data_IF_740097080197
#
_entry.id   IF_740097080197
#
_cell.length_a   1.000
_cell.length_b   1.000
_cell.length_c   1.000
_cell.angle_alpha   90.00
_cell.angle_beta   90.00
_cell.angle_gamma   90.00
#
_symmetry.space_group_name_H-M   'P 1'
#
loop_
_entity.id
_entity.type
_entity.pdbx_description
1 polymer ?
#
# COMPACT_ATOMS: atom_id res chain seq x y z
N UNK A 1 -7.99 -18.48 15.39
CA UNK A 1 -8.51 -17.86 14.02
C UNK A 1 -7.98 -19.24 13.21
N UNK A 2 -8.32 -20.46 13.13
CA UNK A 2 -8.10 -21.47 11.80
C UNK A 2 -8.26 -20.80 10.70
N UNK A 3 -7.55 -21.33 9.63
CA UNK A 3 -7.46 -21.30 8.63
C UNK A 3 -8.52 -20.46 7.50
N UNK A 4 -9.58 -22.20 7.45
CA UNK A 4 -10.71 -22.35 7.33
C UNK A 4 -11.15 -20.91 7.74
N UNK A 5 -11.49 -20.10 8.67
CA UNK A 5 -12.42 -18.96 9.01
C UNK A 5 -11.96 -17.83 8.47
N UNK A 6 -10.64 -17.75 8.55
CA UNK A 6 -9.64 -16.54 8.22
C UNK A 6 -10.11 -16.27 6.57
N UNK A 7 -10.79 -17.84 5.73
CA UNK A 7 -10.62 -17.79 4.18
C UNK A 7 -11.78 -17.06 3.67
N UNK A 8 -13.02 -17.00 4.59
CA UNK A 8 -14.26 -16.69 4.42
C UNK A 8 -14.21 -15.15 4.22
N UNK A 9 -13.78 -14.35 4.95
CA UNK A 9 -14.10 -12.84 5.23
C UNK A 9 -12.88 -12.49 3.84
N UNK A 10 -11.44 -13.31 3.76
CA UNK A 10 -10.40 -12.85 3.21
C UNK A 10 -10.84 -12.78 1.75
N UNK A 11 -12.05 -14.27 1.71
CA UNK A 11 -12.26 -13.98 -0.02
C UNK A 11 -13.55 -13.01 -0.24
N UNK A 12 -14.79 -13.11 0.85
CA UNK A 12 -15.64 -12.22 0.63
C UNK A 12 -14.97 -10.70 0.11
N UNK A 13 -13.88 -10.12 1.09
CA UNK A 13 -13.20 -8.44 0.66
C UNK A 13 -12.68 -8.60 -0.66
N UNK A 14 -12.07 -9.65 -0.90
CA UNK A 14 -11.42 -10.13 -2.29
C UNK A 14 -12.27 -9.74 -3.37
N UNK A 15 -13.64 -10.73 -3.39
CA UNK A 15 -13.92 -10.68 -4.16
C UNK A 15 -14.92 -8.89 -4.28
N UNK A 16 -15.48 -8.51 -3.12
CA UNK A 16 -15.66 -7.10 -3.21
C UNK A 16 -15.13 -6.18 -3.88
N UNK A 17 -13.91 -6.02 -3.21
CA UNK A 17 -12.25 -5.06 -3.64
C UNK A 17 -12.66 -4.90 -5.38
N UNK A 18 -12.54 -6.16 -5.72
CA UNK A 18 -12.54 -6.34 -7.25
C UNK A 18 -13.59 -6.13 -8.08
N UNK A 19 -14.76 -6.29 -7.26
CA UNK A 19 -16.18 -5.99 -8.10
C UNK A 19 -16.14 -4.21 -7.76
N UNK A 20 -15.92 -4.08 -7.01
CA UNK A 20 -15.97 -2.18 -6.64
C UNK A 20 -15.13 -1.37 -8.05
N UNK A 21 -13.73 -2.27 -7.79
CA UNK A 21 -12.98 -1.75 -8.55
C UNK A 21 -13.33 -1.68 -10.50
N UNK A 22 -14.08 -2.96 -10.82
CA UNK A 22 -14.51 -3.33 -11.95
C UNK A 22 -15.72 -2.40 -11.98
N UNK A 23 -16.63 -2.12 -11.54
CA UNK A 23 -18.13 -1.15 -11.14
C UNK A 23 -17.05 0.33 -11.27
N UNK A 24 -16.37 0.76 -10.60
CA UNK A 24 -15.71 1.67 -10.83
C UNK A 24 -15.05 2.09 -12.30
N UNK A 25 -14.61 1.10 -12.42
CA UNK A 25 -14.20 0.84 -14.18
C UNK A 25 -15.21 1.21 -14.86
N UNK A 26 -16.00 0.28 -15.15
CA UNK A 26 -17.19 0.19 -16.22
C UNK A 26 -17.85 2.16 -16.16
N UNK A 27 -18.15 2.16 -14.74
CA UNK A 27 -18.50 3.74 -14.27
C UNK A 27 -17.89 4.74 -15.38
N UNK A 28 -16.52 4.88 -15.89
CA UNK A 28 -15.90 5.92 -16.29
C UNK A 28 -16.44 5.54 -17.88
N UNK A 29 -17.45 4.97 -18.41
CA UNK A 29 -17.74 5.02 -19.81
C UNK A 29 -19.23 5.65 -19.58
N UNK A 30 -19.84 5.78 -18.51
CA UNK A 30 -21.18 6.79 -17.98
C UNK A 30 -20.64 7.74 -18.18
N UNK A 31 -19.47 8.44 -17.46
CA UNK A 31 -19.18 9.91 -17.46
C UNK A 31 -18.99 10.69 -18.58
N UNK A 32 -18.95 9.55 -19.71
CA UNK A 32 -18.74 10.09 -21.22
C UNK A 32 -20.18 10.79 -21.84
N UNK A 33 -20.86 10.27 -21.06
CA UNK A 33 -22.32 10.67 -21.42
C UNK A 33 -22.92 12.44 -21.47
N UNK A 34 -23.35 12.79 -22.23
CA UNK A 34 -23.41 14.38 -22.29
C UNK A 34 -24.10 15.01 -21.43
N UNK A 35 -25.29 14.03 -20.54
CA UNK A 35 -25.84 14.15 -19.09
C UNK A 35 -25.16 13.89 -17.44
N UNK A 36 -23.98 13.38 -17.81
CA UNK A 36 -23.18 13.24 -16.50
C UNK A 36 -22.53 15.03 -16.54
N UNK A 37 -21.92 15.47 -17.46
CA UNK A 37 -21.47 16.68 -17.26
C UNK A 37 -22.52 18.18 -17.03
N UNK A 38 -23.74 17.79 -17.44
CA UNK A 38 -24.90 18.43 -17.02
C UNK A 38 -25.10 18.58 -15.27
N UNK A 39 -25.08 17.22 -14.71
CA UNK A 39 -25.78 16.40 -13.82
C UNK A 39 -24.42 17.24 -12.98
N UNK A 40 -23.10 17.12 -13.14
CA UNK A 40 -22.00 16.60 -11.89
C UNK A 40 -21.04 18.31 -12.19
N UNK A 41 -20.97 19.07 -13.38
CA UNK A 41 -20.44 19.92 -14.14
C UNK A 41 -18.90 19.38 -14.80
N UNK A 42 -18.62 19.87 -15.92
CA UNK A 42 -17.81 19.81 -17.02
C UNK A 42 -16.22 19.28 -15.52
N UNK A 43 -15.97 20.21 -15.02
CA UNK A 43 -14.54 20.36 -14.23
C UNK A 43 -14.41 19.11 -13.42
N UNK A 44 -15.46 18.15 -12.42
CA UNK A 44 -15.53 17.24 -11.70
C UNK A 44 -15.26 15.72 -12.77
N UNK A 45 -16.10 15.96 -13.52
CA UNK A 45 -16.53 14.86 -14.88
C UNK A 45 -14.86 14.70 -15.41
N UNK A 46 -14.00 15.47 -15.63
CA UNK A 46 -12.90 15.27 -16.23
C UNK A 46 -11.91 14.97 -14.81
N UNK A 47 -11.88 15.21 -13.81
CA UNK A 47 -11.61 15.01 -12.49
C UNK A 47 -11.78 13.43 -12.22
N UNK A 48 -12.98 12.94 -12.38
CA UNK A 48 -13.87 11.81 -11.67
C UNK A 48 -13.55 10.52 -13.19
N UNK A 49 -13.30 11.05 -14.33
CA UNK A 49 -12.47 10.63 -15.47
C UNK A 49 -11.18 10.14 -15.24
N UNK A 50 -10.29 10.86 -15.04
CA UNK A 50 -9.06 10.98 -14.14
C UNK A 50 -8.64 9.76 -13.75
N UNK A 51 -9.26 10.05 -12.92
CA UNK A 51 -9.45 8.89 -10.99
C UNK A 51 -9.53 7.47 -12.14
N UNK A 52 -10.89 7.37 -12.67
CA UNK A 52 -10.97 5.88 -12.69
C UNK A 52 -10.21 5.72 -14.21
N UNK A 53 -9.29 6.42 -15.04
CA UNK A 53 -9.12 5.59 -16.11
C UNK A 53 -8.14 4.97 -16.10
N UNK A 54 -7.33 4.45 -14.74
CA UNK A 54 -6.30 3.55 -14.48
C UNK A 54 -6.99 2.13 -14.31
N UNK A 55 -8.62 1.78 -13.84
CA UNK A 55 -9.37 0.95 -13.97
C UNK A 55 -10.34 0.74 -14.98
N UNK A 56 -10.60 1.76 -15.99
CA UNK A 56 -11.55 2.20 -17.23
C UNK A 56 -11.30 0.66 -18.04
N UNK A 57 -12.34 0.21 -18.70
CA UNK A 57 -12.26 -0.48 -20.09
C UNK A 57 -11.38 0.17 -20.95
N UNK A 58 -12.08 0.85 -21.39
CA UNK A 58 -11.64 1.84 -22.62
C UNK A 58 -9.84 1.93 -22.85
N UNK A 59 -9.73 1.29 -24.02
CA UNK A 59 -8.80 1.38 -24.61
C UNK A 59 -7.89 2.94 -24.68
N UNK A 60 -6.75 3.61 -24.78
CA UNK A 60 -6.00 4.63 -24.96
C UNK A 60 -6.72 4.84 -26.48
N UNK A 61 -6.32 6.32 -25.92
CA UNK A 61 -7.04 7.17 -27.66
C UNK A 61 -5.72 6.69 -28.60
N UNK A 62 -4.87 6.73 -28.45
CA UNK A 62 -3.89 5.82 -29.14
C UNK A 62 -4.25 4.58 -29.75
N UNK A 63 -4.91 3.87 -29.15
CA UNK A 63 -4.93 2.67 -29.66
C UNK A 63 -6.21 2.62 -30.60
N UNK A 64 -7.20 4.03 -30.75
CA UNK A 64 -8.30 4.11 -31.48
C UNK A 64 -8.02 4.70 -33.02
N UNK A 65 -7.27 5.44 -32.43
CA UNK A 65 -6.29 6.43 -33.82
C UNK A 65 -5.60 5.94 -34.15
N UNK A 66 -5.44 4.48 -34.95
CA UNK A 66 -4.93 4.13 -35.90
C UNK A 66 -5.13 4.36 -37.01
N UNK A 67 -5.60 5.79 -37.55
CA UNK A 67 -6.04 5.81 -38.77
C UNK A 67 -6.58 7.17 -38.98
N UNK A 68 -6.08 8.35 -38.95
CA UNK A 68 -6.76 9.40 -39.67
C UNK A 68 -5.59 10.77 -40.18
N UNK A 69 -4.04 9.84 -40.46
CA UNK A 69 -3.23 10.29 -41.01
C UNK A 69 -3.09 9.81 -42.42
N UNK A 70 -3.45 9.84 -43.57
CA UNK A 70 -3.37 9.88 -45.37
C UNK A 70 -2.22 8.67 -45.06
N UNK A 71 -3.12 7.63 -45.95
CA UNK A 71 -2.22 6.59 -47.09
C UNK A 71 -1.98 5.18 -46.98
N UNK A 72 -2.61 4.20 -46.87
CA UNK A 72 -2.28 3.19 -47.37
C UNK A 72 -3.30 1.82 -46.64
N UNK A 73 -4.34 1.67 -47.72
CA UNK A 73 -5.22 0.45 -47.72
C UNK A 73 -3.92 -0.91 -47.71
N UNK A 74 -4.29 -1.24 -46.26
CA UNK A 74 -3.43 -2.37 -46.08
C UNK A 74 -4.18 -3.10 -44.66
N UNK A 75 -4.48 -4.42 -44.49
CA UNK A 75 -4.91 -5.20 -43.89
C UNK A 75 -4.01 -5.49 -42.07
N UNK A 76 -2.80 -4.64 -42.42
CA UNK A 76 -1.69 -4.82 -41.09
C UNK A 76 -1.88 -3.55 -40.45
N UNK A 77 -2.64 -2.69 -40.36
CA UNK A 77 -3.09 -1.70 -39.79
C UNK A 77 -4.49 -2.18 -38.65
N UNK A 78 -5.34 -3.05 -39.28
CA UNK A 78 -6.35 -3.58 -38.58
C UNK A 78 -5.74 -4.36 -38.05
N UNK A 79 -4.85 -5.39 -37.88
CA UNK A 79 -4.16 -6.02 -37.35
C UNK A 79 -3.49 -5.99 -35.93
N UNK A 80 -2.60 -4.92 -36.41
CA UNK A 80 -1.86 -4.03 -35.14
C UNK A 80 -2.80 -4.02 -34.30
N UNK A 81 -3.98 -2.85 -34.41
CA UNK A 81 -4.80 -2.09 -33.70
C UNK A 81 -5.48 -3.30 -32.73
N UNK A 82 -5.89 -4.88 -33.10
CA UNK A 82 -6.11 -5.90 -32.31
C UNK A 82 -5.39 -6.06 -31.41
N UNK A 83 -4.11 -6.47 -32.30
CA UNK A 83 -3.26 -6.82 -31.02
C UNK A 83 -2.52 -6.09 -29.80
N UNK A 84 -2.70 -4.64 -29.59
CA UNK A 84 -2.94 -3.96 -29.11
C UNK A 84 -4.34 -3.50 -28.13
N UNK A 85 -5.28 -3.60 -28.82
CA UNK A 85 -6.28 -4.03 -27.89
C UNK A 85 -6.20 -5.24 -27.14
N UNK A 86 -5.81 -6.78 -27.62
CA UNK A 86 -5.73 -7.72 -26.93
C UNK A 86 -4.62 -7.49 -25.86
N UNK A 87 -4.13 -6.84 -26.34
CA UNK A 87 -3.00 -6.68 -25.04
C UNK A 87 -3.66 -5.79 -23.65
N UNK A 88 -4.12 -4.49 -24.19
CA UNK A 88 -5.10 -3.84 -22.68
C UNK A 88 -5.93 -4.71 -22.45
N UNK A 89 -6.51 -5.61 -22.90
CA UNK A 89 -7.51 -6.76 -22.52
C UNK A 89 -6.89 -7.28 -21.33
N UNK A 90 -5.46 -8.30 -21.97
CA UNK A 90 -4.78 -9.04 -20.82
C UNK A 90 -4.49 -8.07 -19.91
N UNK A 91 -3.88 -6.59 -19.82
CA UNK A 91 -3.38 -6.08 -18.75
C UNK A 91 -4.69 -5.97 -17.39
N UNK A 92 -5.86 -5.35 -18.03
CA UNK A 92 -6.96 -5.70 -17.04
C UNK A 92 -7.05 -6.46 -16.56
N UNK A 93 -7.29 -7.83 -17.31
CA UNK A 93 -7.11 -8.90 -16.38
C UNK A 93 -6.33 -9.71 -15.46
N UNK A 94 -5.03 -9.47 -16.06
CA UNK A 94 -3.97 -9.68 -14.85
C UNK A 94 -4.10 -8.77 -13.78
N UNK A 95 -4.70 -6.84 -13.63
CA UNK A 95 -4.79 -6.40 -12.76
C UNK A 95 -5.68 -6.47 -12.22
N UNK A 96 -7.22 -6.90 -12.08
CA UNK A 96 -7.95 -7.65 -11.65
C UNK A 96 -7.92 -8.90 -10.74
N UNK A 97 -7.06 -9.55 -11.67
CA UNK A 97 -6.70 -11.03 -10.63
C UNK A 97 -5.68 -10.92 -9.87
N UNK A 98 -4.94 -9.87 -10.05
CA UNK A 98 -3.78 -9.44 -9.21
C UNK A 98 -4.21 -8.76 -7.75
N UNK A 99 -4.80 -7.75 -8.08
CA UNK A 99 -5.84 -7.25 -6.81
C UNK A 99 -6.17 -8.44 -6.35
N UNK A 100 -7.27 -9.29 -6.49
CA UNK A 100 -7.72 -10.55 -5.52
C UNK A 100 -6.90 -11.00 -5.17
N UNK A 101 -5.79 -11.45 -5.63
CA UNK A 101 -4.97 -12.47 -4.83
C UNK A 101 -4.00 -11.54 -3.90
N UNK A 102 -3.50 -10.63 -4.30
CA UNK A 102 -2.43 -9.73 -3.37
C UNK A 102 -3.40 -9.47 -2.17
N UNK A 103 -4.75 -9.40 -2.69
CA UNK A 103 -5.62 -9.15 -1.12
C UNK A 103 -5.93 -10.38 -0.73
N UNK A 104 -6.39 -11.12 -1.39
CA UNK A 104 -6.63 -12.80 0.09
C UNK A 104 -5.93 -12.50 0.29
N UNK A 105 -4.18 -13.14 -0.26
CA UNK A 105 -3.43 -13.66 0.22
C UNK A 105 -2.91 -12.47 1.81
N UNK A 106 -2.78 -11.28 1.66
CA UNK A 106 -2.32 -10.42 2.91
C UNK A 106 -3.73 -10.40 4.05
N UNK A 107 -5.09 -10.56 3.33
CA UNK A 107 -5.97 -10.05 4.03
C UNK A 107 -6.06 -11.82 5.29
N UNK A 108 -5.93 -12.56 4.64
CA UNK A 108 -5.37 -14.21 4.93
C UNK A 108 -4.46 -13.94 6.16
N UNK A 109 -3.19 -13.42 5.86
CA UNK A 109 -2.42 -13.36 6.87
C UNK A 109 -2.47 -12.64 7.55
N UNK A 110 -3.31 -11.87 7.72
CA UNK A 110 -3.60 -10.40 8.95
C UNK A 110 -4.72 -10.68 9.35
N UNK A 111 -5.61 -11.57 8.94
CA UNK A 111 -6.83 -11.84 9.47
C UNK A 111 -6.56 -13.08 10.64
N UNK A 112 -6.06 -14.07 10.37
CA UNK A 112 -5.35 -15.36 10.76
C UNK A 112 -4.18 -14.58 12.24
N UNK A 113 -3.38 -13.70 11.95
CA UNK A 113 -2.44 -13.05 13.03
C UNK A 113 -2.55 -12.07 13.66
N UNK A 114 -4.39 -11.56 13.56
CA UNK A 114 -4.77 -9.99 14.03
C UNK A 114 -6.39 -10.49 13.83
N UNK A 115 -6.94 -11.50 14.50
CA UNK A 115 -8.04 -12.01 14.83
C UNK A 115 -8.95 -10.68 15.65
N UNK A 116 -10.21 -10.12 14.95
CA UNK A 116 -10.86 -8.91 15.25
C UNK A 116 -12.03 -9.17 16.50
N UNK A 117 -11.30 -9.64 17.61
CA UNK A 117 -11.89 -10.10 18.80
C UNK A 117 -11.04 -9.07 19.68
N UNK A 118 -11.84 -9.11 20.93
CA UNK A 118 -11.02 -8.64 22.26
C UNK A 118 -10.40 -7.20 21.94
N UNK A 119 -11.08 -6.25 21.83
CA UNK A 119 -10.40 -5.15 21.04
C UNK A 119 -9.82 -4.23 20.06
N UNK A 120 -9.55 -5.71 19.37
CA UNK A 120 -8.28 -5.39 17.91
C UNK A 120 -8.98 -5.37 16.72
N UNK A 121 -10.54 -4.67 16.62
CA UNK A 121 -11.13 -4.50 15.82
C UNK A 121 -10.57 -3.30 15.29
N UNK A 122 -10.24 -1.96 15.47
CA UNK A 122 -9.89 -0.99 14.69
C UNK A 122 -8.43 -1.11 14.51
N UNK A 123 -7.50 -2.09 14.85
CA UNK A 123 -5.99 -2.56 14.47
C UNK A 123 -6.38 -3.43 13.31
N UNK A 124 -7.10 -4.53 13.01
CA UNK A 124 -7.71 -4.82 12.16
C UNK A 124 -7.89 -4.56 10.92
N UNK A 125 -8.96 -3.32 11.19
CA UNK A 125 -9.65 -2.98 10.04
C UNK A 125 -8.35 -1.73 9.20
N UNK A 126 -7.73 -0.90 10.36
CA UNK A 126 -6.57 -0.41 9.35
C UNK A 126 -5.83 -1.16 8.54
N UNK A 127 -5.31 -2.20 8.99
CA UNK A 127 -4.15 -3.28 8.66
C UNK A 127 -4.80 -3.81 7.25
N UNK A 128 -6.16 -4.64 7.52
CA UNK A 128 -6.15 -4.80 5.78
C UNK A 128 -7.01 -3.23 4.80
N UNK A 129 -7.36 -2.32 5.41
CA UNK A 129 -7.65 -1.55 4.53
C UNK A 129 -6.18 -0.87 3.75
N UNK A 130 -5.23 -0.63 4.84
CA UNK A 130 -3.68 -0.39 4.17
C UNK A 130 -2.96 -1.31 3.31
N UNK A 131 -3.67 -2.78 3.95
CA UNK A 131 -2.77 -3.82 3.22
C UNK A 131 -4.05 -4.21 1.76
N UNK A 132 -4.66 -3.48 1.52
CA UNK A 132 -6.02 -2.97 0.40
C UNK A 132 -5.44 -2.12 -0.78
N UNK A 133 -4.53 -0.94 -0.40
CA UNK A 133 -3.70 -0.11 -0.89
C UNK A 133 -2.59 -0.56 -1.33
N UNK A 134 -2.11 -1.37 -1.08
CA UNK A 134 -0.92 -2.26 -1.44
C UNK A 134 -1.06 -3.51 -1.97
N UNK A 135 -2.73 -3.53 -2.17
CA UNK A 135 -3.00 -5.08 -3.07
C UNK A 135 -2.98 -4.42 -4.33
N UNK A 136 -4.19 -3.22 -4.81
CA UNK A 136 -3.87 -2.49 -5.61
C UNK A 136 -3.03 -1.52 -6.53
N UNK A 137 -1.62 -1.27 -5.64
CA UNK A 137 -0.21 -1.00 -5.81
C UNK A 137 0.53 -1.99 -7.10
N UNK A 138 0.26 -3.03 -5.94
CA UNK A 138 0.91 -4.76 -6.53
C UNK A 138 0.76 -5.16 -7.74
N UNK A 139 -0.65 -4.87 -7.95
CA UNK A 139 -1.84 -4.76 -9.05
C UNK A 139 -1.47 -4.33 -10.09
N UNK A 140 -1.39 -2.78 -10.03
CA UNK A 140 -1.32 -2.02 -11.52
C UNK A 140 0.45 -2.09 -11.46
N UNK A 141 1.56 -2.52 -10.90
CA UNK A 141 2.90 -3.29 -10.96
C UNK A 141 2.88 -4.39 -11.68
N UNK A 142 1.94 -5.37 -11.53
CA UNK A 142 2.19 -6.36 -12.11
C UNK A 142 1.51 -6.03 -13.57
N UNK A 143 0.77 -5.30 -13.99
CA UNK A 143 -0.18 -4.96 -15.35
C UNK A 143 0.80 -4.21 -16.38
N UNK A 144 1.39 -3.51 -15.72
CA UNK A 144 1.76 -2.15 -16.25
C UNK A 144 2.69 -2.70 -17.33
N UNK A 145 3.32 -3.83 -17.33
CA UNK A 145 3.98 -4.23 -18.75
C UNK A 145 2.98 -4.33 -19.99
N UNK A 146 2.11 -4.65 -19.84
CA UNK A 146 1.19 -4.79 -20.88
C UNK A 146 0.46 -3.60 -21.12
N UNK A 147 0.18 -3.18 -20.21
CA UNK A 147 -0.52 -1.79 -20.34
C UNK A 147 0.71 -0.73 -21.48
N UNK A 148 1.74 -0.92 -20.68
CA UNK A 148 3.04 -0.26 -21.87
C UNK A 148 2.87 -0.08 -23.19
N UNK A 149 2.99 -1.79 -23.15
CA UNK A 149 2.99 -2.69 -24.71
C UNK A 149 1.75 -2.35 -24.98
N UNK A 150 0.65 -2.26 -25.02
CA UNK A 150 -0.53 -1.41 -25.25
C UNK A 150 -0.55 -0.47 -26.15
N UNK A 151 -0.08 0.54 -25.77
CA UNK A 151 -0.08 2.23 -26.26
C UNK A 151 0.77 2.08 -27.08
N UNK A 152 1.90 0.79 -27.98
CA UNK A 152 2.60 1.18 -28.44
C UNK A 152 4.64 2.00 -28.31
N UNK A 153 4.64 2.24 -26.94
CA UNK A 153 5.43 2.95 -26.45
C UNK A 153 6.49 1.41 -26.08
N UNK A 154 6.86 1.09 -27.04
CA UNK A 154 8.21 -0.26 -27.12
C UNK A 154 9.59 0.39 -27.07
N UNK A 155 10.43 1.34 -26.36
CA UNK A 155 11.75 1.24 -26.27
C UNK A 155 12.38 2.34 -25.14
N UNK A 156 11.71 3.27 -25.36
CA UNK A 156 13.12 4.56 -24.82
C UNK A 156 12.61 5.29 -23.42
N UNK A 157 11.03 4.74 -22.71
CA UNK A 157 10.55 5.23 -21.83
C UNK A 157 9.49 4.85 -20.85
N UNK A 158 10.21 3.26 -20.88
CA UNK A 158 9.57 2.01 -20.28
C UNK A 158 9.53 2.64 -18.39
N UNK A 159 10.60 2.94 -17.87
CA UNK A 159 10.46 3.01 -16.80
C UNK A 159 10.21 4.31 -16.12
N UNK A 160 9.88 5.36 -16.96
CA UNK A 160 9.16 6.85 -16.48
C UNK A 160 7.54 6.33 -16.71
N UNK A 161 7.26 5.46 -17.58
CA UNK A 161 5.91 5.33 -18.02
C UNK A 161 5.20 4.39 -17.06
N UNK A 162 6.38 3.41 -16.10
CA UNK A 162 6.11 2.32 -14.97
C UNK A 162 5.63 2.99 -13.95
N UNK A 163 6.11 4.24 -13.75
CA UNK A 163 6.44 4.80 -12.51
C UNK A 163 5.11 5.90 -12.60
N UNK A 164 4.69 6.48 -13.22
CA UNK A 164 3.15 7.25 -14.19
C UNK A 164 2.19 6.19 -13.78
N UNK A 165 2.24 4.76 -14.69
CA UNK A 165 1.08 3.96 -13.94
C UNK A 165 0.53 3.70 -12.40
N UNK A 166 2.03 3.29 -12.44
CA UNK A 166 2.02 3.15 -10.54
C UNK A 166 1.66 4.24 -9.66
N UNK A 167 2.03 5.87 -9.97
CA UNK A 167 0.83 6.83 -9.90
C UNK A 167 -0.34 6.98 -9.38
N UNK A 168 -0.75 6.74 -10.66
CA UNK A 168 -2.11 6.74 -11.14
C UNK A 168 -3.34 5.62 -10.79
N UNK A 169 -4.40 6.65 -10.32
CA UNK A 169 -5.59 5.65 -9.85
C UNK A 169 -5.39 5.01 -8.47
N UNK A 170 -4.25 5.78 -7.76
CA UNK A 170 -4.66 5.23 -6.21
C UNK A 170 -5.97 5.30 -5.43
N UNK A 171 -6.59 6.47 -5.76
CA UNK A 171 -7.31 7.24 -4.83
C UNK A 171 -8.91 6.86 -4.77
N UNK A 172 -9.23 6.02 -5.52
CA UNK A 172 -10.24 4.90 -5.72
C UNK A 172 -10.04 4.11 -4.80
N UNK A 173 -8.99 3.20 -5.20
CA UNK A 173 -8.34 2.35 -4.15
C UNK A 173 -8.39 2.40 -2.95
N UNK A 174 -8.25 3.51 -2.49
CA UNK A 174 -8.33 4.25 -1.03
C UNK A 174 -9.64 3.61 -0.54
N UNK A 175 -10.94 4.60 -1.37
CA UNK A 175 -12.33 4.09 -0.46
C UNK A 175 -12.80 2.48 -0.64
N UNK A 176 -12.40 1.96 -2.00
CA UNK A 176 -12.63 0.56 -2.06
C UNK A 176 -12.50 -0.41 -1.08
N UNK A 177 -11.08 -0.07 -0.82
CA UNK A 177 -10.38 -0.82 -0.06
C UNK A 177 -10.75 -0.17 1.31
N UNK A 178 -11.12 0.37 1.83
CA UNK A 178 -11.87 0.33 3.20
C UNK A 178 -13.26 0.02 3.40
N UNK A 179 -13.70 -0.29 2.12
CA UNK A 179 -14.79 -0.52 1.79
C UNK A 179 -15.25 -2.18 2.46
N UNK A 180 -14.38 -2.83 1.14
CA UNK A 180 -13.83 -4.05 1.45
C UNK A 180 -13.16 -4.51 2.85
N UNK A 181 -12.37 -3.70 3.49
CA UNK A 181 -11.68 -4.36 4.85
C UNK A 181 -12.93 -4.14 5.58
N UNK A 182 -13.48 -3.30 5.35
CA UNK A 182 -14.94 -3.23 6.86
C UNK A 182 -15.97 -4.10 6.97
N UNK A 183 -16.14 -4.63 5.46
CA UNK A 183 -16.87 -6.32 5.63
C UNK A 183 -16.40 -7.28 5.39
N UNK A 184 -14.53 -7.04 5.15
CA UNK A 184 -14.06 -8.39 5.44
C UNK A 184 -14.25 -8.78 7.16
N UNK A 185 -13.65 -7.70 7.68
CA UNK A 185 -13.69 -7.38 9.26
C UNK A 185 -14.78 -8.13 10.09
N UNK A 186 -15.94 -7.28 9.50
CA UNK A 186 -17.30 -7.75 9.65
C UNK A 186 -17.62 -9.21 9.69
N UNK A 187 -17.50 -9.71 8.57
CA UNK A 187 -17.70 -11.37 8.48
C UNK A 187 -16.41 -11.84 9.22
N UNK A 188 -15.49 -11.87 9.58
CA UNK A 188 -14.34 -12.46 10.05
C UNK A 188 -14.99 -12.06 11.64
N UNK A 189 -15.08 -10.88 12.41
CA UNK A 189 -16.21 -11.01 13.48
C UNK A 189 -17.18 -11.87 13.61
N UNK A 190 -18.21 -12.46 13.30
CA UNK A 190 -19.20 -12.96 12.74
C UNK A 190 -18.65 -14.48 12.93
N UNK A 191 -17.88 -14.64 11.99
CA UNK A 191 -16.90 -16.16 11.94
C UNK A 191 -16.19 -16.19 13.16
N UNK A 192 -15.51 -14.98 13.90
CA UNK A 192 -14.77 -15.81 14.93
C UNK A 192 -15.57 -15.61 17.04
N UNK A 193 -16.97 -15.80 16.60
CA UNK A 193 -17.74 -15.73 17.76
C UNK A 193 -17.68 -16.78 18.04
N UNK A 194 -17.21 -17.23 19.35
CA UNK A 194 -17.07 -18.71 20.22
C UNK A 194 -15.37 -19.61 20.34
N UNK A 195 -14.28 -18.35 19.39
CA UNK A 195 -13.30 -18.92 19.83
C UNK A 195 -12.58 -18.82 21.10
N UNK A 196 -12.36 -19.73 21.32
CA UNK A 196 -10.77 -19.20 23.31
C UNK A 196 -9.53 -18.57 22.21
N UNK A 197 -9.20 -17.40 22.41
CA UNK A 197 -8.63 -16.69 21.65
C UNK A 197 -7.36 -17.16 22.47
N UNK A 198 -6.50 -17.69 21.62
CA UNK A 198 -4.71 -18.04 21.98
C UNK A 198 -4.41 -16.79 22.88
N UNK A 199 -3.94 -17.52 24.33
CA UNK A 199 -3.17 -16.11 25.31
C UNK A 199 -2.39 -15.72 24.13
N UNK A 200 -2.32 -14.20 24.80
CA UNK A 200 -1.34 -13.21 24.58
C UNK A 200 0.43 -13.69 24.44
N UNK A 201 0.86 -13.87 24.02
CA UNK A 201 2.71 -13.74 23.88
C UNK A 201 3.02 -12.46 24.67
N UNK A 202 3.60 -12.91 25.93
CA UNK A 202 3.95 -11.61 26.58
C UNK A 202 5.30 -10.94 26.22
N UNK A 203 5.45 -10.28 25.84
CA UNK A 203 6.66 -9.23 25.34
C UNK A 203 6.84 -8.36 25.97
N UNK A 204 8.45 -8.56 26.70
CA UNK A 204 8.86 -7.42 27.60
C UNK A 204 9.06 -5.84 26.78
N UNK A 205 8.38 -5.48 27.79
CA UNK A 205 8.20 -3.68 27.21
C UNK A 205 9.05 -2.95 26.42
N UNK A 206 10.16 -3.38 27.36
CA UNK A 206 11.37 -3.00 26.96
C UNK A 206 12.01 -3.20 25.40
N UNK A 207 11.75 -4.62 25.04
CA UNK A 207 12.43 -5.09 23.67
C UNK A 207 11.13 -4.40 22.49
N UNK A 208 9.92 -4.55 22.65
CA UNK A 208 9.35 -4.10 22.12
C UNK A 208 9.27 -2.50 21.71
N UNK A 209 9.62 -1.76 22.77
CA UNK A 209 10.02 -0.60 22.69
C UNK A 209 11.37 -0.45 21.44
N UNK A 210 12.85 -0.95 21.68
CA UNK A 210 13.74 -1.33 20.85
C UNK A 210 13.46 -1.69 19.67
N UNK A 211 12.63 -2.66 19.45
CA UNK A 211 12.49 -3.40 18.03
C UNK A 211 11.53 -1.85 17.23
N UNK A 212 10.15 -1.42 18.01
CA UNK A 212 9.95 0.10 17.40
C UNK A 212 10.85 0.94 16.73
N UNK A 213 11.47 1.10 18.02
CA UNK A 213 12.69 2.42 17.35
C UNK A 213 13.76 2.18 16.35
N UNK A 214 14.07 0.75 16.22
CA UNK A 214 14.94 0.23 14.99
C UNK A 214 14.29 0.31 13.55
N UNK A 215 12.57 -0.47 14.04
CA UNK A 215 12.50 -0.28 12.64
C UNK A 215 11.74 1.03 11.83
N UNK A 216 11.31 2.45 13.21
CA UNK A 216 11.42 3.27 12.92
C UNK A 216 12.35 4.31 12.27
N UNK A 217 13.70 4.00 12.78
CA UNK A 217 15.02 4.54 12.56
C UNK A 217 15.29 4.28 11.19
N UNK A 218 14.82 3.08 10.35
CA UNK A 218 14.86 2.70 9.08
C UNK A 218 13.56 3.73 8.09
N UNK A 219 12.88 3.63 8.81
CA UNK A 219 11.79 4.83 7.91
C UNK A 219 12.26 6.04 7.87
N UNK A 220 12.87 6.56 9.22
CA UNK A 220 13.57 8.04 9.51
C UNK A 220 14.70 8.10 8.18
N UNK A 221 15.66 7.41 8.49
CA UNK A 221 16.58 7.56 7.20
C UNK A 221 15.77 7.29 5.87
N UNK A 222 14.77 6.73 5.44
CA UNK A 222 14.25 7.34 4.09
C UNK A 222 13.95 8.22 3.79
N UNK A 223 13.19 9.00 4.44
CA UNK A 223 12.17 10.38 4.75
C UNK A 223 13.10 11.60 5.51
N UNK A 224 14.45 11.54 6.13
CA UNK A 224 15.39 12.63 6.01
C UNK A 224 16.78 12.20 5.37
N UNK A 225 17.38 11.03 5.21
CA UNK A 225 18.37 11.10 4.38
C UNK A 225 18.15 10.71 2.86
N UNK A 226 17.42 10.10 2.34
CA UNK A 226 17.21 9.69 0.84
C UNK A 226 16.48 10.84 0.30
N UNK A 227 15.75 11.13 1.07
CA UNK A 227 14.07 12.37 0.45
C UNK A 227 14.98 13.64 0.43
N UNK A 228 16.56 13.70 1.23
CA UNK A 228 17.21 15.03 1.08
C UNK A 228 17.18 15.84 -0.65
N UNK A 229 17.18 16.89 -0.81
CA UNK A 229 17.11 17.19 -2.22
C UNK A 229 18.23 16.75 -3.03
N UNK A 230 19.31 16.96 -2.40
CA UNK A 230 20.49 16.70 -3.22
C UNK A 230 20.88 14.85 -3.12
N UNK A 231 20.29 14.35 -2.07
CA UNK A 231 20.52 12.96 -2.37
C UNK A 231 19.40 12.35 -3.49
N UNK A 232 18.37 12.53 -3.95
CA UNK A 232 17.02 12.69 -4.09
C UNK A 232 17.46 13.28 -5.32
N UNK A 233 18.36 13.88 -6.04
CA UNK A 233 18.92 14.17 -7.24
C UNK A 233 19.74 13.67 -7.93
N UNK A 234 20.39 13.48 -6.78
CA UNK A 234 21.53 12.46 -7.06
C UNK A 234 20.90 10.87 -7.55
N UNK A 235 19.77 10.78 -6.80
CA UNK A 235 19.45 9.07 -6.60
C UNK A 235 18.52 9.43 -8.55
N UNK A 236 18.07 10.52 -8.88
CA UNK A 236 17.49 10.55 -10.45
C UNK A 236 18.25 10.92 -11.68
N UNK A 237 20.02 11.61 -10.90
CA UNK A 237 20.75 11.16 -12.25
C UNK A 237 21.46 10.29 -12.35
N UNK A 238 21.37 9.32 -11.47
CA UNK A 238 21.45 7.26 -12.07
C UNK A 238 21.18 7.13 -13.34
N UNK A 239 22.02 7.53 -14.20
CA UNK A 239 21.71 6.68 -15.56
C UNK A 239 22.67 5.95 -15.93
N UNK A 240 22.01 4.70 -15.87
CA UNK A 240 22.86 3.77 -16.40
C UNK A 240 22.89 3.90 -18.51
N UNK A 241 24.41 3.98 -18.98
CA UNK A 241 24.71 4.34 -20.67
C UNK A 241 23.87 3.15 -21.47
N UNK A 242 22.84 2.00 -21.01
CA UNK A 242 22.37 0.87 -21.82
C UNK A 242 20.99 1.41 -21.60
N UNK A 243 20.80 0.88 -23.19
CA UNK A 243 19.37 1.07 -23.55
C UNK A 243 18.03 0.88 -22.54
N UNK A 244 16.78 0.13 -22.70
CA UNK A 244 15.67 0.35 -22.27
C UNK A 244 15.75 0.54 -21.03
N UNK A 245 16.46 1.01 -19.74
CA UNK A 245 16.65 1.29 -18.51
C UNK A 245 17.31 2.70 -18.39
N UNK A 246 17.41 3.92 -19.95
CA UNK A 246 18.38 4.21 -19.04
C UNK A 246 17.90 5.94 -18.49
N UNK A 247 16.49 5.23 -17.55
CA UNK A 247 16.25 6.44 -16.90
C UNK A 247 15.37 6.13 -15.58
N UNK A 248 16.63 5.50 -14.54
CA UNK A 248 15.40 4.49 -13.48
C UNK A 248 14.75 5.79 -12.79
N UNK A 249 15.39 6.94 -12.82
CA UNK A 249 15.56 7.48 -11.65
C UNK A 249 14.10 8.05 -11.11
N UNK A 250 13.05 7.70 -11.73
CA UNK A 250 11.64 8.25 -11.51
C UNK A 250 11.15 6.67 -10.26
N UNK A 251 11.51 5.70 -11.05
CA UNK A 251 11.09 4.31 -10.58
C UNK A 251 11.90 4.55 -9.11
N UNK A 252 13.54 4.23 -8.91
CA UNK A 252 13.72 5.02 -7.95
C UNK A 252 13.31 5.75 -6.86
N UNK A 253 12.56 7.02 -6.88
CA UNK A 253 12.04 8.20 -6.68
C UNK A 253 10.67 7.29 -6.01
N UNK A 254 9.53 6.57 -7.06
CA UNK A 254 8.83 5.94 -6.46
C UNK A 254 8.73 4.99 -5.31
N UNK A 255 9.89 4.08 -5.00
CA UNK A 255 9.95 3.28 -4.31
C UNK A 255 11.09 3.69 -3.00
N UNK A 256 11.96 4.46 -3.06
CA UNK A 256 12.50 4.93 -2.39
C UNK A 256 12.71 5.63 -1.66
N UNK A 257 11.82 7.12 -2.09
CA UNK A 257 10.97 8.19 -1.25
C UNK A 257 9.92 8.25 -0.64
N UNK A 258 9.88 8.24 0.48
CA UNK A 258 8.66 8.31 0.95
C UNK A 258 8.25 9.81 1.11
N UNK A 259 9.27 10.57 0.78
CA UNK A 259 8.60 12.08 1.25
C UNK A 259 9.99 12.84 0.22
N UNK A 260 9.79 14.17 0.57
CA UNK A 260 10.46 15.43 -0.22
C UNK A 260 10.76 16.08 1.24
N UNK A 261 12.11 15.59 1.31
CA UNK A 261 13.06 16.95 2.31
C UNK A 261 13.65 18.11 1.73
N UNK A 262 13.84 18.92 2.36
CA UNK A 262 14.13 20.34 1.80
C UNK A 262 14.20 21.16 2.97
N UNK A 263 15.43 21.98 3.09
CA UNK A 263 15.70 23.00 3.53
C UNK A 263 14.97 24.23 3.35
N UNK A 264 14.78 25.01 4.72
CA UNK A 264 13.80 26.09 4.80
C UNK A 264 14.48 27.19 3.73
N UNK A 265 13.96 27.36 2.31
CA UNK A 265 14.16 27.88 1.47
C UNK A 265 13.12 29.34 0.80
N UNK A 266 13.03 30.76 1.53
CA UNK A 266 11.68 31.52 1.32
C UNK A 266 10.82 31.37 1.73
N UNK A 267 10.14 30.12 2.46
CA UNK A 267 8.96 30.13 3.07
C UNK A 267 9.05 30.36 4.39
N UNK A 268 8.30 30.97 5.02
CA UNK A 268 8.08 31.15 6.66
C UNK A 268 8.72 29.83 7.14
N UNK A 269 9.22 30.28 8.20
CA UNK A 269 9.71 29.25 9.30
C UNK A 269 8.44 28.37 9.78
N UNK A 270 7.23 29.28 9.90
CA UNK A 270 5.87 28.56 10.45
C UNK A 270 5.41 27.42 9.52
N UNK A 271 5.45 27.55 8.64
CA UNK A 271 4.90 26.69 7.35
C UNK A 271 5.77 25.46 7.06
N UNK A 272 6.94 25.88 6.96
CA UNK A 272 7.79 24.52 7.31
C UNK A 272 8.03 23.86 8.01
N UNK A 273 7.80 24.44 9.28
CA UNK A 273 7.32 23.29 10.33
C UNK A 273 5.92 22.85 10.50
N UNK A 274 5.03 23.00 10.18
CA UNK A 274 3.81 22.87 9.79
C UNK A 274 3.97 21.45 8.88
N UNK A 275 4.29 21.91 7.73
CA UNK A 275 4.57 20.89 6.66
C UNK A 275 5.83 19.34 7.39
N UNK A 276 6.39 19.92 7.75
CA UNK A 276 7.25 18.97 8.84
C UNK A 276 6.34 18.40 9.76
N UNK A 277 5.65 18.64 10.57
CA UNK A 277 4.72 18.31 11.02
C UNK A 277 3.89 16.89 10.89
N UNK A 278 3.70 16.96 9.73
CA UNK A 278 2.90 15.60 9.35
C UNK A 278 4.34 14.53 8.93
N UNK A 279 5.39 14.62 8.58
CA UNK A 279 6.44 13.80 8.86
C UNK A 279 6.46 13.12 10.22
N UNK A 280 6.72 14.14 11.19
CA UNK A 280 6.95 13.58 12.47
C UNK A 280 5.41 12.82 12.61
N UNK A 281 4.63 13.56 12.28
CA UNK A 281 3.05 12.33 12.53
C UNK A 281 3.48 11.00 11.99
N UNK A 282 3.76 10.99 10.99
CA UNK A 282 4.21 9.50 10.39
C UNK A 282 4.96 8.47 11.08
N UNK A 283 6.42 9.03 11.55
CA UNK A 283 6.74 8.32 12.11
C UNK A 283 6.41 7.99 13.77
N UNK A 284 5.50 9.00 14.22
CA UNK A 284 4.66 8.87 16.00
C UNK A 284 3.93 7.60 15.37
N UNK A 285 2.74 7.67 14.25
CA UNK A 285 2.34 6.72 13.58
C UNK A 285 2.59 5.07 14.00
N UNK A 286 3.60 4.90 12.62
CA UNK A 286 4.68 4.01 12.77
C UNK A 286 5.20 3.26 14.18
N UNK A 287 5.59 4.25 14.71
CA UNK A 287 6.54 3.73 16.22
C UNK A 287 5.51 3.31 17.12
N UNK A 288 4.45 4.00 16.98
CA UNK A 288 3.07 3.50 17.94
C UNK A 288 2.72 2.16 17.70
N UNK A 289 2.61 2.06 15.95
CA UNK A 289 2.05 0.66 15.34
C UNK A 289 2.81 -0.23 15.75
N UNK A 290 4.42 0.09 15.70
CA UNK A 290 5.19 -0.92 15.68
C UNK A 290 5.57 -1.46 16.93
N UNK A 291 5.43 -0.62 17.94
CA UNK A 291 5.50 -0.98 18.94
C UNK A 291 3.94 -1.62 20.10
N UNK A 292 3.46 -1.82 19.20
CA UNK A 292 1.51 -2.36 19.79
C UNK A 292 1.74 -3.98 19.29
N UNK A 293 2.09 -3.73 17.67
CA UNK A 293 2.12 -5.16 17.13
C UNK A 293 2.68 -6.16 17.34
N UNK A 294 3.69 -6.53 18.08
CA UNK A 294 4.37 -7.75 19.22
C UNK A 294 3.05 -8.13 20.01
N UNK A 295 2.48 -7.12 20.55
CA UNK A 295 1.30 -7.56 21.97
C UNK A 295 0.07 -7.87 20.90
N UNK A 296 -0.31 -7.08 19.77
CA UNK A 296 -1.67 -7.45 19.06
C UNK A 296 -1.81 -8.73 18.17
N UNK A 297 -0.54 -9.08 17.95
CA UNK A 297 -0.16 -10.16 16.64
C UNK A 297 -0.57 -11.75 18.05
N UNK A 298 -0.91 -12.61 17.58
CA UNK A 298 -1.24 -13.89 18.38
C UNK A 298 0.19 -14.65 18.26
N UNK A 299 1.15 -14.04 16.92
CA UNK A 299 2.48 -14.85 17.05
C UNK A 299 3.15 -13.60 16.23
N UNK A 300 4.38 -13.05 16.95
CA UNK A 300 5.83 -12.26 16.20
C UNK A 300 6.47 -13.20 15.54
N UNK A 301 5.95 -13.32 14.78
CA UNK A 301 6.69 -14.03 13.40
C UNK A 301 7.13 -12.91 12.11
N UNK A 302 7.95 -13.16 11.39
CA UNK A 302 8.95 -11.73 10.76
C UNK A 302 7.70 -11.72 9.72
N UNK A 303 7.22 -12.17 8.54
CA UNK A 303 6.05 -11.99 7.78
C UNK A 303 5.18 -11.33 8.25
N UNK A 304 4.72 -12.17 10.23
CA UNK A 304 3.55 -10.97 10.31
C UNK A 304 4.13 -9.54 10.88
N UNK A 305 5.68 -9.93 11.13
CA UNK A 305 6.01 -8.38 11.76
C UNK A 305 6.11 -7.24 10.50
N UNK A 306 6.52 -8.03 9.06
CA UNK A 306 7.01 -6.75 7.71
C UNK A 306 5.76 -6.78 7.55
N UNK A 307 4.69 -7.53 7.01
CA UNK A 307 3.13 -7.14 6.60
C UNK A 307 2.65 -6.11 7.27
N UNK A 308 2.60 -6.29 8.86
CA UNK A 308 2.00 -5.53 9.85
C UNK A 308 2.78 -3.93 9.74
N UNK A 309 3.97 -3.97 9.77
CA UNK A 309 4.78 -2.74 9.53
C UNK A 309 4.73 -2.12 7.90
N UNK A 310 4.54 -2.36 6.99
CA UNK A 310 4.31 -2.34 5.70
C UNK A 310 2.55 -1.10 5.92
N UNK A 311 1.64 -2.03 6.55
CA UNK A 311 0.67 -1.50 7.13
C UNK A 311 0.45 -0.25 8.01
N UNK A 312 1.31 -0.30 8.62
CA UNK A 312 1.53 1.10 10.01
C UNK A 312 2.18 2.10 8.71
N UNK A 313 3.39 2.01 7.72
CA UNK A 313 3.92 2.59 7.14
C UNK A 313 2.87 2.95 6.20
N UNK A 314 2.03 2.28 5.49
CA UNK A 314 0.85 3.18 4.72
C UNK A 314 0.13 4.02 5.49
N UNK A 315 -0.51 4.04 6.76
CA UNK A 315 -1.45 4.32 7.73
C UNK A 315 -0.76 5.78 7.83
N UNK A 316 0.08 5.40 8.47
CA UNK A 316 1.51 6.68 8.67
C UNK A 316 0.98 7.46 7.62
N UNK A 317 1.74 7.38 5.97
CA UNK A 317 1.37 8.28 5.27
C UNK A 317 0.17 8.82 4.65
N UNK A 318 -1.02 8.05 5.28
CA UNK A 318 -2.33 8.15 5.15
C UNK A 318 -2.45 9.77 6.15
N UNK A 319 -1.89 9.20 7.07
CA UNK A 319 -2.05 10.28 8.53
C UNK A 319 -1.44 11.47 8.14
N UNK A 320 -0.65 11.68 7.70
CA UNK A 320 0.17 12.58 7.10
C UNK A 320 -0.18 13.57 6.00
N UNK A 321 -0.77 12.84 4.64
CA UNK A 321 -0.95 13.35 3.54
C UNK A 321 -2.60 14.13 4.45
N UNK A 322 -3.45 13.56 5.22
CA UNK A 322 -4.48 14.47 6.04
C UNK A 322 -3.79 15.57 6.21
N UNK A 323 -2.89 15.15 7.03
CA UNK A 323 -2.65 16.80 7.75
C UNK A 323 -2.20 17.80 7.28
N UNK A 324 -1.40 16.91 6.01
CA UNK A 324 -0.89 18.13 4.71
C UNK A 324 -2.28 18.71 4.16
N UNK A 325 -3.26 18.17 3.74
CA UNK A 325 -4.79 18.60 3.36
C UNK A 325 -5.28 19.61 4.69
N UNK A 326 -4.82 19.35 5.60
CA UNK A 326 -6.01 20.15 6.54
C UNK A 326 -5.00 21.39 6.68
N UNK A 327 -3.93 21.29 6.44
CA UNK A 327 -2.99 22.54 6.50
C UNK A 327 -2.42 23.56 5.37
N UNK A 328 -2.79 22.78 4.04
CA UNK A 328 -2.50 23.45 2.62
C UNK A 328 -3.59 24.50 2.92
N UNK A 329 -5.12 24.76 2.86
CA UNK A 329 -5.74 25.31 2.90
C UNK A 329 -6.99 25.59 1.76
N UNK A 330 -5.79 24.81 0.61
CA UNK A 330 -5.94 24.98 -0.66
C UNK A 330 -7.35 24.18 -1.26
N UNK A 331 -7.07 22.77 -0.02
CA UNK A 331 -8.63 21.63 -0.68
C UNK A 331 -9.68 22.03 -0.38
N UNK A 332 -9.69 22.85 0.61
CA UNK A 332 -11.52 23.38 0.59
C UNK A 332 -12.03 24.43 -0.23
N UNK A 333 -11.12 24.73 -1.02
CA UNK A 333 -11.62 26.04 -2.05
C UNK A 333 -11.89 25.59 -3.26
N UNK A 334 -11.47 24.17 -3.37
CA UNK A 334 -11.53 23.45 -5.00
C UNK A 334 -12.57 21.85 -4.66
N UNK A 335 -12.70 21.58 -3.58
CA UNK A 335 -13.75 20.95 -3.39
C UNK A 335 -13.15 19.56 -2.85
N UNK A 336 -13.75 18.38 -2.47
CA UNK A 336 -13.30 17.04 -2.00
C UNK A 336 -12.96 16.21 -2.91
N UNK A 337 -13.09 16.79 -4.33
CA UNK A 337 -12.68 15.52 -5.09
C UNK A 337 -10.99 16.24 -5.41
N UNK A 338 -10.29 17.30 -5.77
CA UNK A 338 -9.28 17.48 -5.25
C UNK A 338 -8.56 17.63 -4.18
N UNK A 339 -9.39 17.21 -3.17
CA UNK A 339 -8.29 16.79 -2.06
C UNK A 339 -7.99 15.44 -2.01
N UNK A 340 -8.74 14.84 -2.86
CA UNK A 340 -7.98 13.32 -2.86
C UNK A 340 -6.91 13.25 -4.35
N UNK A 341 -6.41 13.80 -5.00
CA UNK A 341 -5.61 13.90 -5.90
C UNK A 341 -4.49 13.20 -5.37
N UNK A 342 -4.06 13.17 -3.89
CA UNK A 342 -2.65 12.90 -3.50
C UNK A 342 -2.86 11.89 -2.74
N UNK A 343 -3.56 11.41 -2.18
CA UNK A 343 -4.36 10.27 -1.21
C UNK A 343 -3.68 9.17 -2.00
N UNK A 344 -2.73 7.96 -1.23
CA UNK A 344 -2.29 6.37 -1.51
C UNK A 344 -0.90 6.95 -2.39
N UNK A 345 -0.30 8.60 -2.58
CA UNK A 345 0.76 8.77 -3.39
C UNK A 345 2.02 8.16 -2.19
N UNK A 346 2.86 7.20 -2.62
CA UNK A 346 4.12 6.75 -2.17
C UNK A 346 3.95 5.36 -1.22
N UNK A 347 2.95 4.56 -1.66
CA UNK A 347 3.05 3.79 -0.88
C UNK A 347 3.71 2.43 -1.37
N UNK A 348 4.05 2.74 -2.94
CA UNK A 348 5.50 1.90 -3.13
C UNK A 348 6.62 1.98 -2.39
N UNK A 349 6.96 3.08 -1.82
CA UNK A 349 7.64 3.46 -0.69
C UNK A 349 7.91 2.80 0.52
N UNK A 350 6.06 2.97 0.82
CA UNK A 350 5.74 2.17 2.56
C UNK A 350 5.87 0.79 2.17
N UNK A 351 5.88 0.32 1.19
CA UNK A 351 6.14 -1.06 1.23
C UNK A 351 7.51 -1.70 1.41
N UNK A 352 8.27 -0.95 0.64
CA UNK A 352 10.21 -1.30 0.64
C UNK A 352 10.56 -0.87 2.29
N UNK A 353 10.16 0.00 2.70
CA UNK A 353 10.71 0.60 3.69
C UNK A 353 9.87 -0.21 5.42
N UNK A 354 8.49 -0.53 5.10
CA UNK A 354 7.71 -0.95 5.59
C UNK A 354 8.11 -2.79 6.12
N UNK A 355 8.91 -2.99 5.03
CA UNK A 355 9.04 -5.04 4.94
C UNK A 355 10.59 -4.16 5.54
N UNK A 356 11.80 -3.79 5.61
CA UNK A 356 12.84 -3.22 5.97
C UNK A 356 12.61 -3.00 7.25
N UNK A 357 11.81 -2.51 7.64
CA UNK A 357 11.39 -1.84 9.28
C UNK A 357 10.83 -3.37 10.28
N UNK A 358 9.92 -4.23 9.19
CA UNK A 358 9.47 -4.97 10.04
C UNK A 358 9.90 -5.94 9.85
N UNK A 359 10.75 -6.74 9.12
CA UNK A 359 12.14 -7.25 9.31
C UNK A 359 12.94 -7.18 10.91
N UNK A 360 13.55 -6.33 10.45
CA UNK A 360 14.82 -5.45 11.77
C UNK A 360 13.77 -5.69 12.82
N UNK A 361 12.78 -5.22 12.99
CA UNK A 361 11.91 -4.99 14.14
C UNK A 361 11.81 -6.73 14.75
N UNK A 362 11.42 -7.56 13.84
CA UNK A 362 11.57 -9.12 14.26
C UNK A 362 12.71 -9.36 14.65
N UNK A 363 13.69 -8.98 13.94
CA UNK A 363 15.43 -9.82 14.25
C UNK A 363 15.44 -9.44 15.70
N UNK A 364 15.41 -7.82 15.98
CA UNK A 364 15.56 -7.51 17.30
C UNK A 364 14.66 -8.16 18.16
N UNK A 365 13.45 -8.46 18.01
CA UNK A 365 12.69 -9.09 19.24
C UNK A 365 13.12 -10.51 19.63
N UNK A 366 13.84 -11.37 18.11
CA UNK A 366 14.06 -12.96 18.50
C UNK A 366 14.77 -13.16 19.69
N UNK A 367 15.79 -12.37 20.46
CA UNK A 367 16.87 -12.63 21.08
C UNK A 367 15.80 -12.19 23.21
N UNK A 368 15.23 -11.03 22.58
CA UNK A 368 14.32 -11.06 23.74
C UNK A 368 13.18 -11.70 24.67
N UNK A 369 12.44 -12.53 23.03
CA UNK A 369 11.98 -13.32 23.43
C UNK A 369 12.46 -15.13 23.25
N UNK A 370 13.16 -15.43 23.23
CA UNK A 370 14.49 -16.74 23.96
C UNK A 370 14.46 -16.88 25.26
N UNK A 371 15.31 -15.74 25.69
CA UNK A 371 15.66 -15.28 26.82
C UNK A 371 13.47 -15.33 27.57
N UNK A 372 12.97 -14.89 27.28
CA UNK A 372 11.75 -14.97 28.20
C UNK A 372 11.28 -16.03 28.63
N UNK A 373 11.56 -17.17 27.42
CA UNK A 373 11.02 -18.35 27.29
C UNK A 373 12.06 -19.31 27.90
N UNK A 374 13.01 -18.96 28.59
CA UNK A 374 14.15 -20.13 28.67
C UNK A 374 13.53 -19.76 30.54
N UNK A 375 13.42 -18.45 31.18
CA UNK A 375 13.15 -18.00 31.80
C UNK A 375 11.76 -18.59 32.49
N UNK A 376 10.63 -18.39 31.31
CA UNK A 376 9.83 -19.49 31.77
C UNK A 376 9.76 -20.94 32.24
N UNK A 377 10.59 -21.65 31.40
CA UNK A 377 10.83 -23.00 31.39
C UNK A 377 11.57 -23.44 32.79
N UNK A 378 12.78 -22.44 32.86
CA UNK A 378 13.25 -22.87 34.59
C UNK A 378 12.23 -22.64 35.33
N UNK A 379 11.54 -21.47 35.62
CA UNK A 379 10.67 -20.77 36.52
C UNK A 379 9.54 -22.76 36.77
N UNK A 380 9.49 -23.26 35.52
CA UNK A 380 8.39 -24.67 35.83
C UNK A 380 9.42 -25.70 35.66
N UNK A 381 10.49 -25.61 35.58
CA UNK A 381 11.45 -26.64 36.30
C UNK A 381 10.90 -27.32 37.64
N UNK A 382 10.58 -28.50 38.43
CA UNK A 382 10.53 -28.97 39.60
C UNK A 382 11.66 -28.62 40.43
N UNK A 383 11.69 -28.18 41.41
CA UNK A 383 12.84 -27.92 42.06
C UNK A 383 13.44 -29.14 42.69
N UNK A 384 14.28 -29.48 42.26
CA UNK A 384 14.65 -30.64 42.99
C UNK A 384 15.28 -30.71 44.30
N UNK A 385 14.10 -30.98 45.06
CA UNK A 385 14.83 -31.15 46.50
C UNK A 385 16.06 -32.30 46.64
N UNK A 386 17.22 -31.34 47.58
CA UNK A 386 18.33 -31.75 47.93
C UNK A 386 18.62 -32.63 49.14
N UNK A 387 18.51 -33.99 49.23
CA UNK A 387 19.12 -34.15 49.61
C UNK A 387 17.99 -35.04 50.83
N UNK A 388 17.95 -36.11 50.87
CA UNK A 388 17.81 -37.69 51.95
C UNK A 388 18.59 -38.35 51.34
N UNK A 389 19.67 -38.44 52.68
CA UNK A 389 20.11 -39.64 53.13
C UNK A 389 19.14 -41.06 53.16
N UNK A 390 19.44 -42.04 52.62
CA UNK A 390 18.93 -43.24 52.82
C UNK A 390 19.75 -43.92 54.37
N UNK A 391 18.98 -43.62 55.36
CA UNK A 391 18.95 -44.55 56.87
C UNK A 391 18.75 -46.13 56.08
#
# INVERSE_FOLDING_TARGET
MTYRRAAIPALVGGLLITALLWWAGASAQALRLQGSANAFGVETTVELEQMLAPWSYDPPASAGSGGDASGGFGSTAATDSMHYLALHHTALQIRFGAVFAFFVAGALLLLRRLPPVHGRVPATLLAVWAWGLVAGTLAVTVSAPWLIASRGHGSYRFLPDLAGVISSGQQIVVVTALVAAAVAVLVARITAKGEDVPGQEAVPARAARLAATVGTAIVAVSLVVLSYQSVAARLQSVSPRIGLLSEPGDILRQWLLLGAWAAPTGTPLGDWLLYRAADVLLLAVVWWALRRLPVLLTRATVPAMAVGAVCATVIGLLASQLLRMATDGTGMRWGLIHLSTGLGGGVPAALTWGLVAGAAAAVTLRPAMGRTRAETLDAMAPAQEPGRPQA
#
